data_IF_709447999410
#
_entry.id   IF_709447999410
#
_cell.length_a   1.000
_cell.length_b   1.000
_cell.length_c   1.000
_cell.angle_alpha   90.00
_cell.angle_beta   90.00
_cell.angle_gamma   90.00
#
_symmetry.space_group_name_H-M   'P 1'
#
loop_
_entity.id
_entity.type
_entity.pdbx_description
1 polymer ?
#
# COMPACT_ATOMS: atom_id res chain seq x y z
N UNK A 1 -0.75 12.43 -20.01
CA UNK A 1 -1.76 12.30 -19.42
C UNK A 1 -2.92 10.69 -19.49
N UNK A 2 -2.26 9.59 -18.97
CA UNK A 2 -2.91 8.79 -19.69
C UNK A 2 -4.92 8.65 -19.01
N UNK A 3 -5.63 9.05 -19.65
CA UNK A 3 -7.06 8.52 -19.79
C UNK A 3 -7.23 7.10 -19.44
N UNK A 4 -7.52 6.70 -18.54
CA UNK A 4 -7.97 5.56 -17.57
C UNK A 4 -9.33 6.32 -17.47
N UNK A 5 -10.40 5.81 -18.66
CA UNK A 5 -11.99 6.45 -18.03
C UNK A 5 -12.58 5.79 -16.81
N UNK A 6 -13.24 6.44 -16.12
CA UNK A 6 -14.02 6.15 -14.69
C UNK A 6 -14.44 4.50 -14.27
N UNK A 7 -14.91 4.56 -15.64
CA UNK A 7 -15.31 3.12 -15.61
C UNK A 7 -13.82 1.49 -15.59
N UNK A 8 -12.75 2.35 -16.51
CA UNK A 8 -11.55 1.31 -15.77
C UNK A 8 -10.87 1.54 -14.28
N UNK A 9 -11.17 2.53 -13.63
CA UNK A 9 -10.90 2.68 -11.99
C UNK A 9 -11.96 1.98 -11.56
N UNK A 10 -12.90 2.24 -11.74
CA UNK A 10 -14.19 1.56 -10.91
C UNK A 10 -13.68 -0.51 -10.82
N UNK A 11 -13.23 -0.67 -12.21
CA UNK A 11 -13.46 -2.02 -12.56
C UNK A 11 -11.99 -2.69 -11.74
N UNK A 12 -11.05 -1.98 -11.64
CA UNK A 12 -9.76 -2.07 -10.85
C UNK A 12 -9.95 -1.92 -9.38
N UNK A 13 -10.33 -1.39 -9.20
CA UNK A 13 -11.47 -1.36 -7.35
C UNK A 13 -12.00 -2.30 -7.01
N UNK A 14 -12.76 -2.89 -7.51
CA UNK A 14 -13.90 -3.99 -7.59
C UNK A 14 -12.63 -4.83 -7.72
N UNK A 15 -12.04 -5.54 -8.77
CA UNK A 15 -11.33 -6.49 -8.57
C UNK A 15 -10.31 -6.28 -7.35
N UNK A 16 -9.66 -5.51 -6.99
CA UNK A 16 -8.96 -4.90 -5.55
C UNK A 16 -9.80 -5.49 -4.36
N UNK A 17 -10.94 -5.09 -4.53
CA UNK A 17 -12.16 -5.44 -3.22
C UNK A 17 -12.46 -6.81 -3.16
N UNK A 18 -11.81 -7.30 -4.36
CA UNK A 18 -12.45 -9.14 -4.45
C UNK A 18 -11.73 -9.79 -3.91
N UNK A 19 -10.72 -9.47 -3.55
CA UNK A 19 -9.85 -10.47 -2.97
C UNK A 19 -9.57 -10.75 -0.99
N UNK A 20 -11.17 -9.66 -0.58
CA UNK A 20 -11.48 -10.15 0.63
C UNK A 20 -11.89 -10.73 0.49
N UNK A 21 -12.14 -11.96 1.96
CA UNK A 21 -13.08 -12.73 2.17
C UNK A 21 -14.02 -12.36 2.30
N UNK A 22 -15.44 -12.74 1.57
CA UNK A 22 -17.13 -12.76 1.36
C UNK A 22 -17.53 -11.73 2.29
N UNK A 23 -16.99 -12.64 3.63
CA UNK A 23 -17.93 -12.34 4.91
C UNK A 23 -17.69 -10.77 5.37
N UNK A 24 -16.59 -9.93 5.15
CA UNK A 24 -15.73 -8.57 5.23
C UNK A 24 -17.28 -7.74 4.14
N UNK A 25 -17.17 -8.22 2.54
CA UNK A 25 -17.61 -7.21 2.02
C UNK A 25 -19.24 -6.92 2.46
N UNK A 26 -19.85 -7.08 3.00
CA UNK A 26 -21.19 -6.47 3.23
C UNK A 26 -20.67 -4.83 4.30
N UNK A 27 -19.65 -5.37 5.06
CA UNK A 27 -19.44 -4.32 6.27
C UNK A 27 -18.30 -3.17 5.47
N UNK A 28 -17.75 -3.81 4.40
CA UNK A 28 -16.78 -2.68 3.41
C UNK A 28 -17.72 -1.93 2.62
N UNK A 29 -18.83 -2.43 1.57
CA UNK A 29 -20.04 -1.83 1.20
C UNK A 29 -20.53 -0.80 1.77
N UNK A 30 -20.91 -0.98 3.04
CA UNK A 30 -22.26 -0.22 3.94
C UNK A 30 -21.47 0.96 4.57
N UNK A 31 -19.68 0.57 5.01
CA UNK A 31 -19.11 2.03 4.77
C UNK A 31 -18.44 2.49 4.00
N UNK A 32 -18.42 2.26 2.95
CA UNK A 32 -17.71 2.69 1.62
C UNK A 32 -18.73 3.68 0.73
N UNK A 33 -20.00 3.01 0.84
CA UNK A 33 -21.26 3.76 0.25
C UNK A 33 -21.64 5.02 1.28
N UNK A 34 -21.28 5.34 2.33
CA UNK A 34 -21.73 6.72 3.28
C UNK A 34 -21.15 7.51 2.61
N UNK A 35 -22.33 8.57 2.34
CA UNK A 35 -21.75 10.20 1.91
C UNK A 35 -19.98 10.23 2.25
N UNK A 36 -20.22 10.44 3.63
CA UNK A 36 -18.65 11.03 4.23
C UNK A 36 -17.48 10.67 3.55
N UNK A 37 -17.80 8.83 3.03
CA UNK A 37 -16.36 8.57 2.54
C UNK A 37 -16.04 8.86 1.09
N UNK A 38 -17.24 9.37 0.14
CA UNK A 38 -17.22 10.34 -0.72
C UNK A 38 -15.95 11.45 -0.76
N UNK A 39 -16.93 12.28 0.25
CA UNK A 39 -16.65 13.82 0.99
C UNK A 39 -15.00 13.37 1.65
N UNK A 40 -14.53 12.50 2.36
CA UNK A 40 -12.84 12.31 2.60
C UNK A 40 -12.48 12.06 1.38
N UNK A 41 -12.80 11.05 0.72
CA UNK A 41 -11.64 11.18 -0.69
C UNK A 41 -11.81 12.25 -1.26
N UNK A 42 -12.40 13.03 -2.00
CA UNK A 42 -12.37 14.33 -2.54
C UNK A 42 -11.56 15.16 -2.22
N UNK A 43 -11.70 15.33 -0.48
CA UNK A 43 -10.97 16.12 0.25
C UNK A 43 -9.05 15.65 -0.27
N UNK A 44 -9.15 14.09 0.15
CA UNK A 44 -7.82 13.56 -0.24
C UNK A 44 -7.12 13.85 -1.31
N UNK A 45 -7.84 13.44 -2.21
CA UNK A 45 -7.46 13.59 -3.62
C UNK A 45 -6.85 14.83 -4.01
N UNK A 46 -7.81 15.90 -3.91
CA UNK A 46 -7.74 17.37 -3.75
C UNK A 46 -6.28 18.01 -2.97
N UNK A 47 -5.99 17.10 -2.04
CA UNK A 47 -4.53 17.56 -1.33
C UNK A 47 -3.50 16.54 -1.44
N UNK A 48 -3.65 16.31 -2.56
CA UNK A 48 -2.81 14.57 -3.10
C UNK A 48 -0.95 16.00 -3.79
N UNK A 49 -1.60 16.42 -4.63
CA UNK A 49 0.09 17.70 -5.08
C UNK A 49 0.25 18.09 -3.91
N UNK A 50 -0.47 19.02 -2.85
CA UNK A 50 0.10 19.36 -1.91
C UNK A 50 1.25 18.91 -0.59
N UNK A 51 0.46 17.31 -0.68
CA UNK A 51 1.34 16.33 0.61
C UNK A 51 2.39 15.86 -0.39
N UNK A 52 2.76 16.09 -1.95
CA UNK A 52 3.98 15.44 -2.14
C UNK A 52 4.93 16.99 -2.50
N UNK A 53 4.62 17.76 -2.36
CA UNK A 53 5.66 19.27 -2.28
C UNK A 53 6.26 19.24 -0.64
N UNK A 54 5.03 18.75 -0.03
CA UNK A 54 5.43 19.27 1.87
C UNK A 54 6.86 18.74 2.47
N UNK A 55 6.92 17.75 1.91
CA UNK A 55 8.28 16.71 2.48
C UNK A 55 8.95 16.28 1.54
N UNK A 56 10.45 17.26 1.68
CA UNK A 56 11.00 16.79 0.84
C UNK A 56 12.40 15.51 1.85
N UNK A 57 11.80 14.61 1.66
CA UNK A 57 13.10 13.38 2.42
C UNK A 57 14.25 13.29 1.72
N UNK A 58 15.08 13.81 1.41
CA UNK A 58 16.78 13.80 1.43
C UNK A 58 17.52 12.69 1.60
N UNK A 59 17.01 12.56 2.73
CA UNK A 59 17.53 11.16 3.93
C UNK A 59 16.93 10.78 4.94
N UNK A 60 17.02 9.69 4.97
CA UNK A 60 16.22 8.53 6.31
C UNK A 60 17.51 7.90 7.17
N UNK A 61 18.69 8.09 6.79
CA UNK A 61 19.78 8.16 7.84
C UNK A 61 19.95 6.12 8.04
N UNK A 62 19.63 6.08 9.15
CA UNK A 62 19.58 4.51 9.40
C UNK A 62 19.00 3.90 9.65
N UNK A 63 17.15 4.38 9.61
CA UNK A 63 16.15 3.92 9.18
C UNK A 63 15.75 2.82 8.61
N UNK A 64 15.89 1.54 9.29
CA UNK A 64 15.06 0.25 9.07
C UNK A 64 13.58 0.73 7.74
N UNK A 65 14.30 0.57 6.50
CA UNK A 65 13.10 0.80 5.40
C UNK A 65 13.40 -0.46 4.52
N UNK A 66 12.08 -0.72 4.22
CA UNK A 66 11.64 -1.67 3.38
C UNK A 66 10.45 -1.20 2.29
N UNK A 67 11.09 -1.22 0.85
CA UNK A 67 9.85 -0.61 0.32
C UNK A 67 9.17 -1.59 -0.44
N UNK A 68 7.99 -2.40 -0.38
CA UNK A 68 7.58 -3.53 -1.29
C UNK A 68 6.83 -3.05 -2.79
N UNK A 69 7.08 -3.12 -4.01
CA UNK A 69 6.72 -3.24 -5.42
C UNK A 69 5.65 -4.11 -5.62
N UNK A 70 4.94 -3.87 -5.87
CA UNK A 70 3.54 -5.28 -6.93
C UNK A 70 4.77 -5.22 -8.01
N UNK A 71 3.78 -6.15 -8.63
CA UNK A 71 4.67 -7.40 -9.97
C UNK A 71 4.40 -7.06 -10.71
N UNK A 72 3.09 -6.40 -11.00
CA UNK A 72 2.51 -5.30 -12.31
C UNK A 72 2.98 -4.04 -12.05
N UNK A 73 4.21 -3.10 -11.28
CA UNK A 73 4.29 -2.21 -10.96
C UNK A 73 5.28 -2.19 -12.53
N UNK A 74 4.73 -0.76 -13.10
CA UNK A 74 5.65 -0.05 -14.19
C UNK A 74 7.00 0.27 -14.13
N UNK A 75 7.79 0.42 -14.89
CA UNK A 75 9.09 0.80 -14.78
C UNK A 75 9.39 1.90 -14.47
N UNK A 76 8.60 3.15 -14.22
CA UNK A 76 8.88 4.42 -13.67
C UNK A 76 8.77 4.39 -12.11
N UNK A 77 7.40 3.37 -11.56
CA UNK A 77 7.53 3.17 -10.30
C UNK A 77 8.28 2.35 -9.63
N UNK A 78 8.62 1.33 -10.22
CA UNK A 78 10.04 0.73 -9.82
C UNK A 78 11.50 1.59 -9.45
N UNK A 79 11.41 2.70 -10.58
CA UNK A 79 12.81 3.55 -10.48
C UNK A 79 12.06 4.20 -8.95
N UNK A 80 10.94 4.69 -8.85
CA UNK A 80 10.52 5.59 -7.74
C UNK A 80 10.78 5.00 -6.34
N UNK A 81 10.59 3.62 -6.36
CA UNK A 81 10.55 2.69 -4.99
C UNK A 81 12.15 2.32 -4.52
N UNK A 82 13.12 2.51 -5.78
CA UNK A 82 14.31 2.08 -5.92
C UNK A 82 15.23 3.24 -5.33
N UNK A 83 14.40 3.94 -5.57
CA UNK A 83 14.81 5.80 -4.86
C UNK A 83 14.57 6.01 -3.61
N UNK A 84 13.50 5.71 -3.07
CA UNK A 84 12.71 5.55 -1.86
C UNK A 84 13.68 5.08 -1.19
N UNK A 85 14.04 3.19 -1.40
CA UNK A 85 14.70 2.84 -0.60
C UNK A 85 16.02 3.20 -0.19
N UNK A 86 16.60 3.97 -1.56
CA UNK A 86 18.15 4.41 -1.30
C UNK A 86 17.96 5.33 -0.29
N UNK A 87 16.72 6.16 -0.05
CA UNK A 87 17.30 7.49 1.61
C UNK A 87 17.48 7.23 2.66
N UNK A 88 17.53 5.17 3.05
CA UNK A 88 18.19 4.96 4.11
C UNK A 88 19.33 3.92 3.58
N UNK A 89 20.57 4.32 4.80
CA UNK A 89 21.80 3.08 4.33
C UNK A 89 21.60 1.75 4.32
N UNK A 90 19.76 1.64 5.36
CA UNK A 90 19.44 0.02 5.45
C UNK A 90 18.13 -0.21 4.77
N UNK A 91 18.23 0.47 3.90
CA UNK A 91 17.01 0.58 2.87
C UNK A 91 16.98 -0.65 2.20
N UNK A 92 15.94 -1.80 1.50
CA UNK A 92 15.80 -2.32 0.65
C UNK A 92 14.60 -2.58 0.15
N UNK A 93 14.72 -2.85 -1.65
CA UNK A 93 13.55 -3.23 -2.14
C UNK A 93 13.52 -3.97 -2.88
N UNK A 94 12.00 -4.98 -2.22
CA UNK A 94 11.74 -6.29 -2.90
C UNK A 94 10.20 -5.62 -3.80
N UNK A 95 10.25 -6.97 -4.95
CA UNK A 95 9.15 -7.55 -5.52
C UNK A 95 8.29 -8.17 -5.09
N UNK A 96 7.05 -7.86 -4.86
CA UNK A 96 6.00 -8.86 -4.28
C UNK A 96 5.73 -9.27 -5.66
N UNK A 97 5.89 -11.16 -5.76
CA UNK A 97 5.46 -11.87 -6.70
C UNK A 97 4.27 -12.12 -6.88
N UNK A 98 3.03 -12.05 -7.72
CA UNK A 98 1.93 -12.44 -7.98
C UNK A 98 0.77 -11.49 -7.17
N UNK A 99 1.66 -10.47 -7.24
CA UNK A 99 0.73 -9.39 -6.34
C UNK A 99 0.36 -8.39 -7.55
N UNK A 100 -1.00 -7.52 -7.24
CA UNK A 100 -1.41 -6.11 -7.54
C UNK A 100 -1.23 -5.18 -6.69
N UNK A 101 -2.22 -3.88 -7.05
CA UNK A 101 -1.97 -3.21 -5.66
C UNK A 101 -1.84 -3.32 -4.44
N UNK A 102 -2.81 -4.04 -4.14
CA UNK A 102 -3.02 -4.71 -2.32
C UNK A 102 -2.38 -5.51 -2.07
N UNK A 103 -0.90 -5.37 -2.00
CA UNK A 103 0.34 -6.38 -1.56
C UNK A 103 0.04 -6.80 -0.84
N UNK A 104 -0.76 -6.19 0.60
CA UNK A 104 -1.37 -7.15 2.01
C UNK A 104 -2.36 -7.95 1.41
N UNK A 105 -3.11 -8.19 0.60
CA UNK A 105 -4.00 -8.92 0.37
C UNK A 105 -3.52 -9.91 -0.66
N UNK A 106 -2.79 -9.87 -1.56
CA UNK A 106 -1.85 -10.70 -2.15
C UNK A 106 -0.99 -11.78 -1.65
N UNK A 107 -0.24 -11.10 -1.13
CA UNK A 107 1.46 -11.61 -0.52
C UNK A 107 1.29 -11.22 1.05
N UNK A 108 0.06 -11.40 2.01
CA UNK A 108 0.37 -11.52 3.37
C UNK A 108 1.27 -11.88 4.09
N UNK A 109 1.65 -13.12 3.54
CA UNK A 109 3.01 -13.70 4.32
C UNK A 109 4.24 -12.94 3.89
N UNK A 110 4.66 -12.33 3.04
CA UNK A 110 5.60 -11.71 2.51
C UNK A 110 5.96 -10.49 3.84
N UNK A 111 4.54 -9.61 3.77
CA UNK A 111 4.46 -8.36 4.98
C UNK A 111 4.41 -8.60 6.09
N UNK A 112 3.39 -9.44 6.35
CA UNK A 112 3.98 -10.15 7.63
C UNK A 112 5.51 -10.46 8.55
N UNK A 113 6.08 -11.45 7.53
CA UNK A 113 7.36 -11.56 7.49
C UNK A 113 8.44 -10.46 7.68
N UNK A 114 8.11 -9.39 6.98
CA UNK A 114 9.11 -8.15 6.63
C UNK A 114 8.81 -7.35 8.25
N UNK A 115 7.90 -6.88 8.34
CA UNK A 115 7.24 -6.38 9.84
C UNK A 115 7.69 -7.45 11.01
N UNK A 116 7.45 -8.54 10.95
CA UNK A 116 8.25 -9.35 12.15
C UNK A 116 9.89 -9.25 11.86
N UNK A 117 10.92 -9.08 11.22
CA UNK A 117 11.73 -8.65 10.35
C UNK A 117 12.25 -7.84 11.06
N UNK A 118 11.35 -6.31 10.95
CA UNK A 118 11.73 -5.26 11.16
C UNK A 118 11.53 -5.13 12.78
N UNK A 119 10.41 -5.80 13.54
CA UNK A 119 10.58 -5.46 14.61
C UNK A 119 11.62 -6.49 15.69
N UNK A 120 12.52 -7.26 15.21
CA UNK A 120 13.23 -8.36 15.57
C UNK A 120 12.60 -9.46 16.32
N UNK A 121 11.06 -9.61 16.42
CA UNK A 121 10.19 -10.76 17.17
C UNK A 121 10.48 -11.93 16.36
N UNK A 122 11.66 -12.93 17.07
CA UNK A 122 11.25 -13.73 17.26
C UNK A 122 9.98 -14.68 17.74
N UNK A 123 9.29 -15.71 16.83
CA UNK A 123 7.89 -16.05 16.84
C UNK A 123 7.74 -16.21 18.17
N UNK A 124 6.68 -15.38 19.00
CA UNK A 124 5.70 -15.36 19.86
C UNK A 124 5.00 -14.00 20.25
N UNK A 125 4.10 -13.73 19.43
CA UNK A 125 3.08 -12.73 20.53
C UNK A 125 1.62 -13.68 20.60
N UNK A 126 1.80 -14.10 21.81
CA UNK A 126 0.29 -13.94 22.39
C UNK A 126 0.09 -12.43 22.25
N UNK A 127 -1.77 -12.74 21.47
CA UNK A 127 -2.08 -11.97 21.73
C UNK A 127 -3.95 -12.08 22.25
N UNK A 128 -3.73 -11.90 23.54
CA UNK A 128 -4.80 -11.92 24.34
C UNK A 128 -6.45 -10.97 23.33
N UNK A 129 -7.19 -11.73 23.02
CA UNK A 129 -8.30 -10.96 22.13
C UNK A 129 -9.66 -11.11 23.33
N UNK A 130 -9.81 -9.42 23.68
CA UNK A 130 -10.78 -9.48 24.63
C UNK A 130 -12.04 -10.56 23.94
#
# INVERSE_FOLDING_TARGET
MARGGSASVIARVTAEVSKMPRELLPAVRAHWSRPQSFETLAEYLSQLTRCVMEIPYTSLGHLSLTVISAENATESELREHRKLASLSSRGEHIIAERSGHWIQLDRPDLVVSLLQRSYGVSRNPYVPFP
#
